data_IF_846158016377
#
_entry.id   IF_846158016377
#
_cell.length_a   1.000
_cell.length_b   1.000
_cell.length_c   1.000
_cell.angle_alpha   90.00
_cell.angle_beta   90.00
_cell.angle_gamma   90.00
#
_symmetry.space_group_name_H-M   'P 1'
#
loop_
_entity.id
_entity.type
_entity.pdbx_description
1 polymer ?
#
# COMPACT_ATOMS: atom_id res chain seq x y z
N UNK A 1 43.96 -7.12 4.42
CA UNK A 1 44.02 -5.62 3.53
C UNK A 1 43.43 -6.05 2.09
N UNK A 2 43.89 -6.38 1.08
CA UNK A 2 43.59 -5.84 -0.44
C UNK A 2 41.69 -6.75 -0.87
N UNK A 3 41.23 -7.85 -0.14
CA UNK A 3 40.33 -8.46 -0.35
C UNK A 3 39.22 -7.92 0.52
N UNK A 4 39.44 -7.24 1.66
CA UNK A 4 38.04 -6.32 2.62
C UNK A 4 37.62 -5.30 1.58
N UNK A 5 39.19 -4.51 1.24
CA UNK A 5 38.66 -2.92 0.29
C UNK A 5 37.76 -3.19 -0.77
N UNK A 6 38.06 -4.60 -1.73
CA UNK A 6 37.80 -5.25 -2.67
C UNK A 6 35.97 -5.52 -2.59
N UNK A 7 35.81 -5.91 -1.37
CA UNK A 7 34.33 -6.22 -0.85
C UNK A 7 33.64 -5.02 -0.74
N UNK A 8 34.27 -4.30 0.23
CA UNK A 8 33.37 -2.55 0.90
C UNK A 8 32.50 -2.39 -0.53
N UNK A 9 31.48 -1.78 0.08
CA UNK A 9 30.03 -1.45 -0.41
C UNK A 9 30.77 0.36 -1.04
N UNK A 10 32.12 0.72 0.42
CA UNK A 10 32.03 1.97 -0.17
C UNK A 10 33.02 2.09 -1.52
N UNK A 11 33.80 0.93 -1.58
CA UNK A 11 34.75 1.50 -3.25
C UNK A 11 34.50 0.32 -4.50
N UNK A 12 35.19 1.23 -5.43
CA UNK A 12 34.87 0.74 -6.44
C UNK A 12 36.19 0.59 -7.10
N UNK A 13 36.66 -0.16 -5.90
CA UNK A 13 38.16 -1.27 -6.52
C UNK A 13 38.07 -2.30 -7.78
N UNK A 14 36.76 -2.85 -6.93
CA UNK A 14 36.90 -4.26 -7.92
C UNK A 14 36.21 -4.08 -9.71
N UNK A 15 35.82 -3.19 -9.84
CA UNK A 15 35.20 -2.37 -10.98
C UNK A 15 36.43 -2.00 -11.73
N UNK A 16 37.16 -1.29 -11.22
CA UNK A 16 38.71 -0.46 -11.02
C UNK A 16 39.71 -1.54 -11.59
N UNK A 17 39.82 -2.61 -11.44
CA UNK A 17 40.30 -4.01 -11.68
C UNK A 17 39.99 -4.66 -12.79
N UNK A 18 38.73 -4.74 -13.07
CA UNK A 18 38.38 -5.27 -13.85
C UNK A 18 38.26 -4.30 -15.17
N UNK A 19 38.32 -3.30 -15.20
CA UNK A 19 38.40 -2.17 -16.28
C UNK A 19 40.12 -1.86 -16.37
N UNK A 20 40.93 -2.41 -15.72
CA UNK A 20 42.66 -2.44 -15.86
C UNK A 20 42.85 -3.71 -16.66
N UNK A 21 41.97 -4.91 -16.02
CA UNK A 21 42.38 -6.15 -16.44
C UNK A 21 41.45 -6.26 -17.87
N UNK A 22 40.69 -5.53 -18.56
CA UNK A 22 40.39 -5.39 -19.71
C UNK A 22 41.10 -4.12 -20.37
N UNK A 23 41.34 -3.97 -20.31
CA UNK A 23 42.73 -2.85 -21.02
C UNK A 23 43.41 -4.15 -21.38
N UNK A 24 44.19 -4.34 -20.43
CA UNK A 24 45.40 -5.48 -20.51
C UNK A 24 44.97 -6.30 -21.47
N UNK A 25 43.96 -6.65 -21.47
CA UNK A 25 43.15 -7.96 -22.05
C UNK A 25 43.91 -8.03 -23.97
N UNK A 26 43.76 -6.59 -24.22
CA UNK A 26 44.06 -6.34 -25.47
C UNK A 26 44.94 -6.47 -26.14
N UNK A 27 46.16 -6.85 -25.38
CA UNK A 27 47.55 -7.04 -25.63
C UNK A 27 48.02 -8.56 -25.35
N UNK A 28 47.01 -9.67 -25.10
CA UNK A 28 47.24 -11.60 -25.26
C UNK A 28 47.01 -12.29 -25.76
N UNK A 29 48.59 -12.67 -26.38
CA UNK A 29 48.56 -13.09 -27.67
C UNK A 29 48.70 -14.57 -27.40
N UNK A 30 49.71 -15.02 -26.11
CA UNK A 30 49.73 -16.35 -26.28
C UNK A 30 48.80 -17.12 -25.00
N UNK A 31 48.61 -18.59 -24.98
CA UNK A 31 48.22 -19.43 -24.24
C UNK A 31 48.54 -19.86 -22.89
N UNK A 32 49.37 -19.12 -22.30
CA UNK A 32 49.70 -19.00 -20.86
C UNK A 32 49.17 -17.80 -20.34
N UNK A 33 49.17 -16.65 -21.33
CA UNK A 33 48.68 -15.07 -20.63
C UNK A 33 47.10 -15.01 -21.01
N UNK A 34 46.54 -15.94 -21.50
CA UNK A 34 45.18 -16.47 -21.70
C UNK A 34 44.60 -16.89 -20.49
N UNK A 35 45.33 -18.25 -20.11
CA UNK A 35 45.07 -18.78 -19.20
C UNK A 35 44.88 -18.10 -17.38
N UNK A 36 45.98 -16.99 -17.63
CA UNK A 36 46.12 -16.03 -16.45
C UNK A 36 44.96 -15.46 -16.60
N UNK A 37 44.61 -15.17 -17.59
CA UNK A 37 43.24 -14.21 -17.44
C UNK A 37 41.70 -15.07 -17.26
N UNK A 38 41.74 -15.87 -18.07
CA UNK A 38 40.94 -16.57 -17.31
C UNK A 38 40.87 -17.58 -15.85
N UNK A 39 42.22 -16.88 -14.72
CA UNK A 39 42.12 -17.32 -13.73
C UNK A 39 41.54 -16.11 -12.46
N UNK A 40 41.95 -15.11 -13.46
CA UNK A 40 41.06 -13.47 -12.89
C UNK A 40 40.45 -13.56 -12.95
N UNK A 41 39.55 -13.79 -14.26
CA UNK A 41 37.84 -14.00 -14.21
C UNK A 41 37.37 -14.84 -13.57
N UNK A 42 37.62 -15.76 -12.77
CA UNK A 42 37.27 -16.50 -11.81
C UNK A 42 37.06 -16.27 -10.32
N UNK A 43 38.59 -15.33 -10.33
CA UNK A 43 38.56 -14.63 -9.00
C UNK A 43 37.82 -13.52 -8.91
N UNK A 44 37.67 -12.74 -9.67
CA UNK A 44 36.65 -11.61 -9.64
C UNK A 44 35.25 -11.81 -9.96
N UNK A 45 34.56 -12.94 -10.30
CA UNK A 45 33.83 -13.77 -10.32
C UNK A 45 33.52 -13.64 -9.32
N UNK A 46 34.28 -14.59 -8.25
CA UNK A 46 33.99 -15.34 -7.14
C UNK A 46 34.09 -14.01 -6.09
N UNK A 47 34.31 -12.79 -5.94
CA UNK A 47 34.26 -11.59 -5.53
C UNK A 47 33.33 -10.61 -5.88
N UNK A 48 33.25 -10.80 -6.78
CA UNK A 48 31.35 -10.14 -7.07
C UNK A 48 30.52 -10.92 -6.99
N UNK A 49 30.46 -12.59 -6.79
CA UNK A 49 29.28 -13.00 -6.56
C UNK A 49 29.24 -13.04 -4.41
N UNK A 50 30.42 -12.73 -4.07
CA UNK A 50 30.68 -12.08 -2.22
C UNK A 50 29.85 -10.97 -2.12
N UNK A 51 30.26 -9.71 -2.98
CA UNK A 51 30.04 -8.28 -3.02
C UNK A 51 28.83 -8.25 -3.45
N UNK A 52 27.83 -9.10 -4.29
CA UNK A 52 26.50 -9.44 -4.39
C UNK A 52 26.20 -9.92 -3.31
N UNK A 53 26.17 -10.73 -2.32
CA UNK A 53 25.73 -11.64 -1.51
C UNK A 53 25.86 -10.44 -0.44
N UNK A 54 26.56 -9.85 0.14
CA UNK A 54 26.51 -8.68 0.57
C UNK A 54 25.68 -7.62 0.56
N UNK A 55 25.56 -7.41 -0.96
CA UNK A 55 24.27 -5.93 -1.50
C UNK A 55 22.72 -6.78 -1.14
N UNK A 56 22.46 -8.09 -1.46
CA UNK A 56 21.57 -8.54 -1.14
C UNK A 56 21.50 -9.00 0.04
N UNK A 57 22.16 -8.76 1.37
CA UNK A 57 21.66 -9.43 2.19
C UNK A 57 20.92 -7.69 3.40
N UNK A 58 20.45 -7.09 2.18
CA UNK A 58 19.28 -6.26 2.93
C UNK A 58 18.03 -6.58 2.38
N UNK A 59 17.96 -7.56 2.64
CA UNK A 59 17.02 -8.64 3.20
C UNK A 59 17.31 -8.45 4.49
N UNK A 60 17.31 -7.95 5.25
CA UNK A 60 17.33 -8.10 6.58
C UNK A 60 16.34 -8.99 7.17
N UNK A 61 16.41 -10.18 7.29
CA UNK A 61 15.11 -10.68 7.79
C UNK A 61 14.61 -9.98 9.17
N UNK A 62 13.12 -9.55 8.91
CA UNK A 62 12.96 -8.53 9.80
C UNK A 62 12.63 -9.09 11.10
N UNK A 63 13.47 -8.82 11.78
CA UNK A 63 13.63 -9.74 13.22
C UNK A 63 12.68 -8.35 13.86
N UNK A 64 11.19 -9.23 14.20
CA UNK A 64 10.13 -8.24 14.84
C UNK A 64 10.32 -8.20 16.11
N UNK A 65 11.18 -8.69 17.12
CA UNK A 65 11.62 -8.41 18.17
C UNK A 65 13.07 -7.51 18.57
N UNK A 66 13.77 -7.64 17.63
CA UNK A 66 14.77 -5.99 17.95
C UNK A 66 14.39 -5.26 17.33
N UNK A 67 13.47 -4.72 16.30
CA UNK A 67 12.52 -3.74 16.18
C UNK A 67 11.67 -3.58 17.36
N UNK A 68 11.06 -4.36 18.40
CA UNK A 68 10.33 -3.88 18.99
C UNK A 68 11.16 -3.18 20.23
N UNK A 69 12.29 -3.78 20.28
CA UNK A 69 13.12 -3.24 21.61
C UNK A 69 13.84 -1.71 21.20
N UNK A 70 14.00 -1.44 19.78
CA UNK A 70 14.57 -0.52 19.02
C UNK A 70 13.56 0.89 19.17
N UNK A 71 12.29 0.30 18.74
CA UNK A 71 11.02 1.41 18.86
C UNK A 71 11.31 2.02 19.84
N UNK A 72 10.66 0.82 21.14
CA UNK A 72 10.66 1.09 22.54
C UNK A 72 11.96 2.09 23.17
N UNK A 73 13.18 1.94 22.72
CA UNK A 73 14.37 2.89 23.17
C UNK A 73 14.08 3.97 22.32
N UNK A 74 13.48 4.41 21.10
CA UNK A 74 13.12 5.64 20.45
C UNK A 74 11.99 6.28 21.10
N UNK A 75 11.04 5.24 21.48
CA UNK A 75 9.82 5.69 22.51
C UNK A 75 10.84 6.19 23.77
N UNK A 76 11.88 6.21 24.29
CA UNK A 76 12.29 6.84 25.38
C UNK A 76 12.66 5.73 26.56
N UNK A 77 12.35 4.50 26.63
CA UNK A 77 12.18 3.59 27.40
C UNK A 77 13.60 2.74 26.67
N UNK A 78 14.61 3.34 27.89
CA UNK A 78 15.72 3.12 28.50
C UNK A 78 15.58 2.03 29.22
N UNK A 79 15.37 0.15 29.28
CA UNK A 79 15.51 -0.41 30.10
C UNK A 79 16.48 -0.90 31.04
N UNK A 80 17.79 -0.39 30.16
CA UNK A 80 19.15 -0.39 30.43
C UNK A 80 19.80 0.58 31.99
N UNK A 81 18.81 1.88 31.81
CA UNK A 81 19.30 2.96 32.31
C UNK A 81 17.69 2.96 33.72
N UNK A 82 18.44 2.22 35.03
CA UNK A 82 17.58 2.81 36.07
C UNK A 82 17.72 4.16 36.26
N UNK A 83 17.04 4.73 35.69
CA UNK A 83 16.91 5.55 35.81
C UNK A 83 15.90 6.37 37.46
N UNK A 84 16.62 6.29 38.41
CA UNK A 84 16.20 6.91 39.64
C UNK A 84 15.21 8.13 39.38
N UNK A 85 14.04 8.25 39.29
CA UNK A 85 13.23 9.33 39.24
C UNK A 85 12.47 9.32 40.21
N UNK A 86 12.79 10.01 41.32
CA UNK A 86 12.13 10.20 42.58
C UNK A 86 10.87 11.53 42.15
N UNK A 87 9.66 10.14 41.70
CA UNK A 87 8.22 10.34 41.90
C UNK A 87 7.51 10.01 42.96
N UNK A 88 7.28 9.85 44.26
CA UNK A 88 6.66 9.30 45.32
C UNK A 88 4.97 9.34 44.80
N UNK A 89 4.95 8.13 43.72
CA UNK A 89 3.46 7.74 43.24
C UNK A 89 3.34 5.78 43.48
N UNK A 90 3.63 5.62 44.71
CA UNK A 90 3.22 4.56 44.79
C UNK A 90 1.75 3.55 44.58
N UNK A 91 1.74 3.44 43.27
CA UNK A 91 0.62 2.53 42.53
C UNK A 91 0.56 2.17 41.01
N UNK A 92 2.01 2.22 40.50
CA UNK A 92 1.54 1.89 39.10
C UNK A 92 2.69 1.03 39.18
N UNK A 93 2.38 -0.26 38.02
CA UNK A 93 3.12 -1.76 37.90
C UNK A 93 3.78 -1.63 36.75
N UNK A 94 4.79 -2.18 36.94
CA UNK A 94 6.04 -1.42 35.72
C UNK A 94 5.45 -1.75 34.60
N UNK A 95 5.74 -0.21 33.48
CA UNK A 95 5.95 -0.59 31.88
C UNK A 95 4.82 0.37 31.25
N UNK A 96 4.88 1.60 32.05
CA UNK A 96 4.05 2.59 31.05
C UNK A 96 5.15 3.38 30.54
N UNK A 97 5.12 3.22 28.90
CA UNK A 97 5.53 4.10 27.81
C UNK A 97 5.24 5.80 28.66
N UNK A 98 6.39 6.41 28.50
CA UNK A 98 6.62 7.88 28.26
C UNK A 98 5.45 8.45 27.95
N UNK A 99 4.72 9.76 28.39
CA UNK A 99 3.92 10.07 28.30
C UNK A 99 3.29 10.62 26.28
N UNK A 100 4.84 11.10 26.20
CA UNK A 100 4.70 11.42 24.57
C UNK A 100 5.68 10.96 23.63
N UNK A 101 5.70 9.25 23.98
CA UNK A 101 5.90 8.15 23.10
C UNK A 101 5.74 7.88 22.33
N UNK A 102 3.99 7.65 21.82
CA UNK A 102 3.68 7.99 20.88
C UNK A 102 3.14 9.09 20.00
N UNK A 103 3.42 10.24 20.48
CA UNK A 103 4.10 11.71 19.46
C UNK A 103 5.23 11.64 19.22
N UNK A 104 6.25 11.03 19.41
CA UNK A 104 7.90 11.02 18.73
C UNK A 104 7.26 10.16 17.92
N UNK A 105 6.58 8.62 18.12
CA UNK A 105 6.47 7.94 17.03
C UNK A 105 5.88 8.46 15.77
N UNK A 106 4.85 9.21 16.16
CA UNK A 106 3.82 9.63 15.00
C UNK A 106 4.72 10.54 14.63
N UNK A 107 5.26 11.43 14.86
CA UNK A 107 6.13 12.68 14.05
C UNK A 107 7.40 12.29 13.47
N UNK A 108 8.05 10.83 13.25
CA UNK A 108 8.75 9.95 12.37
C UNK A 108 8.38 9.35 12.04
N UNK A 109 6.82 8.73 12.10
CA UNK A 109 5.94 8.08 11.15
C UNK A 109 5.57 8.68 10.26
N UNK A 110 4.59 10.30 10.31
CA UNK A 110 4.43 11.13 9.34
C UNK A 110 5.08 11.37 7.83
N UNK A 111 6.11 11.33 8.13
CA UNK A 111 7.15 11.53 6.95
C UNK A 111 6.86 10.73 5.75
N UNK A 112 6.65 9.65 6.29
CA UNK A 112 6.67 8.35 5.20
C UNK A 112 5.08 8.05 4.81
N UNK A 113 4.17 8.54 5.35
CA UNK A 113 2.71 8.15 4.95
C UNK A 113 2.33 9.96 3.92
N UNK A 114 1.50 9.42 3.01
CA UNK A 114 0.64 10.03 2.03
C UNK A 114 -0.45 10.39 3.00
N UNK A 115 -0.54 11.51 3.21
CA UNK A 115 -2.00 11.54 3.83
C UNK A 115 -3.08 12.01 2.98
N UNK A 116 -4.12 11.36 2.88
CA UNK A 116 -5.15 11.36 2.14
C UNK A 116 -5.81 12.75 2.35
N UNK A 117 -6.22 13.52 1.14
CA UNK A 117 -6.74 14.89 1.60
C UNK A 117 -7.90 14.43 2.17
N UNK A 118 -8.47 15.29 3.25
CA UNK A 118 -9.21 15.32 4.33
C UNK A 118 -10.66 15.93 3.69
N UNK A 119 -11.50 15.05 3.19
CA UNK A 119 -12.71 15.76 2.16
C UNK A 119 -13.93 16.30 2.98
N UNK A 120 -13.91 17.32 3.42
CA UNK A 120 -14.74 18.13 4.57
C UNK A 120 -16.34 17.35 3.75
N UNK A 121 -17.12 16.95 4.78
CA UNK A 121 -18.72 16.55 4.16
C UNK A 121 -19.77 18.04 4.08
N UNK A 122 -18.85 19.09 4.81
CA UNK A 122 -19.34 20.68 5.21
C UNK A 122 -19.05 21.18 3.55
N UNK A 123 -19.36 21.11 2.47
CA UNK A 123 -19.71 22.19 1.86
C UNK A 123 -20.32 22.67 2.64
N UNK A 124 -20.14 24.08 2.93
CA UNK A 124 -21.22 25.43 3.72
C UNK A 124 -22.75 25.37 3.36
N UNK A 125 -23.26 24.84 3.52
CA UNK A 125 -24.71 24.49 3.39
C UNK A 125 -25.40 24.65 5.07
N UNK A 126 -26.48 25.40 4.72
CA UNK A 126 -27.00 26.40 5.57
C UNK A 126 -26.29 27.51 5.92
N UNK A 127 -26.36 28.24 5.39
CA UNK A 127 -26.78 29.96 5.81
C UNK A 127 -28.12 29.22 6.58
N UNK A 128 -28.34 29.67 8.10
CA UNK A 128 -28.81 29.69 8.80
C UNK A 128 -30.39 31.00 8.93
N UNK A 129 -30.87 30.36 7.94
CA UNK A 129 -32.16 30.96 8.22
C UNK A 129 -32.59 30.64 9.12
N UNK A 130 -33.65 31.26 10.29
CA UNK A 130 -34.29 30.76 11.24
C UNK A 130 -35.53 30.33 10.54
N UNK A 131 -35.97 28.13 11.02
CA UNK A 131 -36.77 27.89 10.42
C UNK A 131 -38.28 28.55 10.10
N UNK A 132 -38.84 29.03 9.37
CA UNK A 132 -40.16 29.15 9.56
C UNK A 132 -41.13 28.70 10.08
N UNK A 133 -41.73 29.05 11.26
CA UNK A 133 -42.49 28.62 12.65
C UNK A 133 -44.06 27.89 11.68
N UNK A 134 -43.66 26.44 11.88
CA UNK A 134 -45.22 25.61 10.69
C UNK A 134 -45.94 25.60 12.53
N UNK A 135 -46.96 26.48 11.71
CA UNK A 135 -48.10 25.92 13.02
C UNK A 135 -48.24 24.44 13.29
N UNK A 136 -48.84 24.48 14.56
CA UNK A 136 -48.83 23.25 15.11
C UNK A 136 -49.95 22.72 14.86
N UNK A 137 -50.40 21.97 13.80
CA UNK A 137 -51.73 21.34 13.71
C UNK A 137 -51.97 20.43 15.04
N UNK A 138 -53.07 20.85 15.45
CA UNK A 138 -53.42 19.89 16.68
C UNK A 138 -54.05 18.48 16.41
N UNK A 139 -53.42 17.88 16.49
CA UNK A 139 -53.98 16.56 16.50
C UNK A 139 -55.09 16.00 16.58
N UNK A 140 -56.55 16.13 16.29
CA UNK A 140 -57.71 15.57 16.77
C UNK A 140 -57.39 14.11 17.19
N UNK A 141 -57.82 13.64 18.47
CA UNK A 141 -57.71 12.41 18.89
C UNK A 141 -58.76 11.33 18.22
N UNK A 142 -58.63 10.79 17.08
CA UNK A 142 -59.63 9.63 17.06
C UNK A 142 -60.20 8.74 17.91
N UNK A 143 -61.44 8.40 17.86
CA UNK A 143 -62.22 7.82 18.77
C UNK A 143 -61.85 6.35 18.18
N UNK A 144 -62.11 5.41 19.20
CA UNK A 144 -61.99 3.82 18.54
C UNK A 144 -63.00 3.09 17.79
N UNK A 145 -62.83 3.02 17.08
CA UNK A 145 -64.20 2.07 16.19
C UNK A 145 -63.27 1.31 15.40
N UNK A 146 -63.48 -0.15 15.34
CA UNK A 146 -64.13 -0.90 14.57
C UNK A 146 -62.38 -1.51 14.00
N UNK A 147 -61.92 -2.69 14.16
CA UNK A 147 -60.75 -3.79 13.72
C UNK A 147 -60.89 -2.87 12.15
N UNK A 148 -59.76 -2.08 12.06
CA UNK A 148 -59.00 -1.97 10.48
C UNK A 148 -58.12 -3.22 10.25
N UNK A 149 -58.62 -4.18 9.51
CA UNK A 149 -56.98 -5.33 9.50
C UNK A 149 -55.54 -4.55 9.12
N UNK A 150 -54.77 -4.65 9.84
CA UNK A 150 -53.63 -4.14 9.91
C UNK A 150 -53.03 -4.21 7.93
N UNK A 151 -52.92 -2.97 7.35
CA UNK A 151 -52.02 -3.23 6.47
C UNK A 151 -50.81 -3.91 6.41
N UNK A 152 -50.71 -5.12 6.17
CA UNK A 152 -49.10 -5.20 6.03
C UNK A 152 -48.39 -4.67 4.85
N UNK A 153 -47.24 -4.69 5.54
CA UNK A 153 -46.51 -4.02 4.11
C UNK A 153 -46.39 -4.52 2.81
N UNK A 154 -46.65 -4.24 1.64
CA UNK A 154 -46.92 -5.00 0.36
C UNK A 154 -45.69 -5.98 0.29
N UNK A 155 -45.47 -6.63 -0.01
CA UNK A 155 -44.59 -7.91 0.12
C UNK A 155 -44.12 -7.53 -1.58
N UNK A 156 -42.74 -6.94 -1.60
CA UNK A 156 -42.24 -6.41 -3.02
C UNK A 156 -42.50 -7.46 -3.73
N UNK A 157 -43.12 -7.48 -4.79
CA UNK A 157 -43.41 -8.19 -6.37
C UNK A 157 -41.70 -8.03 -6.88
N UNK A 158 -41.03 -9.86 -6.92
CA UNK A 158 -40.17 -10.04 -7.59
C UNK A 158 -39.85 -8.86 -8.49
N UNK A 159 -39.12 -7.99 -8.27
CA UNK A 159 -38.25 -6.78 -9.07
C UNK A 159 -36.57 -8.65 -9.09
N UNK A 160 -36.17 -8.59 -9.97
CA UNK A 160 -34.88 -9.16 -10.13
C UNK A 160 -34.96 -10.42 -10.99
N UNK A 161 -35.87 -9.75 -12.44
CA UNK A 161 -35.35 -10.21 -14.04
C UNK A 161 -34.71 -9.28 -14.76
N UNK A 162 -35.31 -7.50 -14.75
CA UNK A 162 -34.67 -7.18 -15.79
C UNK A 162 -33.42 -6.31 -15.38
N UNK A 163 -32.92 -6.25 -14.01
CA UNK A 163 -31.82 -5.70 -13.63
C UNK A 163 -30.52 -6.58 -13.61
N UNK A 164 -31.03 -7.87 -13.81
CA UNK A 164 -30.08 -9.37 -13.90
C UNK A 164 -29.41 -9.36 -15.12
N UNK A 165 -30.57 -9.17 -16.31
CA UNK A 165 -30.46 -9.02 -17.46
C UNK A 165 -29.84 -7.75 -17.79
N UNK A 166 -29.87 -6.78 -17.44
CA UNK A 166 -29.14 -5.72 -17.61
C UNK A 166 -27.83 -5.77 -17.39
N UNK A 167 -27.24 -5.97 -16.08
CA UNK A 167 -26.12 -6.52 -15.85
C UNK A 167 -24.95 -7.51 -16.37
N UNK A 168 -25.88 -8.67 -17.06
CA UNK A 168 -24.98 -9.91 -18.00
C UNK A 168 -24.77 -9.10 -19.32
N UNK A 169 -26.05 -8.17 -19.55
CA UNK A 169 -25.66 -8.09 -20.84
C UNK A 169 -23.99 -6.27 -21.02
N UNK A 170 -24.44 -5.96 -19.70
CA UNK A 170 -22.95 -5.07 -19.37
C UNK A 170 -21.53 -6.26 -19.57
N UNK A 171 -22.02 -6.94 -18.88
CA UNK A 171 -21.21 -7.81 -18.90
C UNK A 171 -20.94 -8.39 -20.02
N UNK A 172 -21.43 -9.04 -20.98
CA UNK A 172 -20.66 -9.56 -22.17
C UNK A 172 -20.41 -8.21 -22.81
N UNK A 173 -20.92 -7.32 -23.04
CA UNK A 173 -20.59 -6.06 -23.70
C UNK A 173 -19.36 -5.39 -23.52
N UNK A 174 -18.57 -5.34 -22.39
CA UNK A 174 -17.49 -5.21 -22.24
C UNK A 174 -16.70 -6.87 -22.04
N UNK A 175 -16.99 -7.97 -22.24
CA UNK A 175 -15.89 -9.20 -22.47
C UNK A 175 -15.67 -8.58 -24.13
N UNK A 176 -16.67 -8.34 -24.80
CA UNK A 176 -16.88 -7.83 -25.94
C UNK A 176 -15.63 -6.80 -26.68
N UNK A 177 -15.58 -5.99 -25.37
CA UNK A 177 -14.52 -4.94 -26.17
C UNK A 177 -13.35 -5.45 -25.97
N UNK A 178 -12.88 -6.14 -24.72
CA UNK A 178 -12.23 -6.57 -23.95
C UNK A 178 -11.39 -7.72 -25.29
N UNK A 179 -12.07 -8.56 -25.89
CA UNK A 179 -11.89 -9.32 -26.75
C UNK A 179 -11.27 -8.93 -27.96
N UNK A 180 -11.82 -7.71 -28.52
CA UNK A 180 -11.54 -7.32 -29.55
C UNK A 180 -10.47 -6.15 -29.55
N UNK A 181 -10.05 -5.81 -28.21
CA UNK A 181 -8.94 -4.85 -28.47
C UNK A 181 -7.88 -6.14 -28.51
N UNK A 182 -7.86 -7.15 -27.85
CA UNK A 182 -6.47 -8.06 -27.63
C UNK A 182 -6.48 -9.00 -29.21
N UNK A 183 -7.79 -8.81 -29.90
CA UNK A 183 -7.79 -9.18 -31.29
C UNK A 183 -6.70 -8.18 -32.37
N UNK A 184 -7.04 -7.27 -32.21
CA UNK A 184 -6.14 -5.80 -32.55
C UNK A 184 -4.93 -5.86 -32.21
N UNK A 185 -4.82 -5.67 -31.19
CA UNK A 185 -3.36 -5.35 -30.63
C UNK A 185 -2.64 -6.90 -29.03
N UNK A 186 -2.05 -8.07 -30.01
CA UNK A 186 -2.35 -9.14 -28.71
C UNK A 186 -1.05 -8.49 -27.46
N UNK A 187 -0.20 -7.24 -28.09
CA UNK A 187 0.68 -7.46 -27.58
C UNK A 187 0.87 -6.15 -26.31
N UNK A 188 -0.33 -5.39 -26.63
CA UNK A 188 -0.68 -4.48 -25.91
C UNK A 188 -1.17 -4.54 -24.38
N UNK A 189 -0.75 -4.82 -23.34
CA UNK A 189 -1.57 -4.75 -21.86
C UNK A 189 -2.60 -3.31 -21.91
N UNK A 190 -3.64 -4.01 -21.37
CA UNK A 190 -5.00 -2.37 -20.89
C UNK A 190 -4.96 -2.77 -19.77
N UNK A 191 -4.49 -0.74 -19.66
CA UNK A 191 -4.96 -0.09 -18.10
C UNK A 191 -6.14 -0.31 -17.90
N UNK A 192 -5.73 -1.25 -16.42
CA UNK A 192 -7.56 -1.75 -15.88
C UNK A 192 -8.47 -0.24 -15.27
N UNK A 193 -7.30 0.87 -14.79
CA UNK A 193 -8.32 2.08 -14.79
C UNK A 193 -8.43 2.86 -16.08
N UNK A 194 -7.72 3.00 -17.21
CA UNK A 194 -8.31 3.73 -18.18
C UNK A 194 -9.62 2.59 -18.53
N UNK A 195 -9.80 1.95 -18.53
CA UNK A 195 -10.90 1.09 -19.03
C UNK A 195 -12.30 1.32 -18.01
N UNK A 196 -12.20 1.39 -16.44
CA UNK A 196 -13.17 1.79 -16.07
C UNK A 196 -13.50 2.89 -15.20
N UNK A 197 -12.62 3.54 -15.63
CA UNK A 197 -12.90 5.02 -14.94
C UNK A 197 -13.47 6.08 -15.89
N UNK A 198 -14.97 6.58 -15.73
CA UNK A 198 -15.66 7.80 -16.48
C UNK A 198 -15.13 9.07 -15.94
N UNK A 199 -14.67 9.64 -16.57
CA UNK A 199 -14.34 11.07 -15.55
C UNK A 199 -15.63 12.21 -15.61
N UNK A 200 -16.52 11.73 -15.90
CA UNK A 200 -18.26 12.76 -16.15
C UNK A 200 -19.11 11.79 -14.94
N UNK A 201 -18.28 10.38 -14.26
CA UNK A 201 -19.68 9.93 -13.50
C UNK A 201 -18.49 9.14 -12.75
N UNK A 202 -18.73 9.30 -11.26
CA UNK A 202 -18.04 8.47 -10.26
C UNK A 202 -18.99 6.78 -10.31
N UNK A 203 -19.93 7.20 -10.07
CA UNK A 203 -21.51 5.98 -10.28
C UNK A 203 -21.06 5.50 -10.94
N UNK A 204 -20.88 5.74 -12.80
CA UNK A 204 -20.61 5.09 -13.42
C UNK A 204 -19.38 4.23 -13.43
N UNK A 205 -18.39 4.62 -12.53
CA UNK A 205 -17.11 4.00 -12.09
C UNK A 205 -17.31 2.93 -12.00
N UNK A 206 -17.59 3.05 -10.53
CA UNK A 206 -18.06 1.69 -9.97
C UNK A 206 -18.99 0.74 -10.39
N UNK A 207 -20.28 1.19 -11.06
CA UNK A 207 -20.92 0.11 -12.01
C UNK A 207 -19.86 -0.29 -12.80
N UNK A 208 -19.14 0.06 -13.83
CA UNK A 208 -18.10 -0.54 -14.78
C UNK A 208 -17.17 -1.54 -13.75
N UNK A 209 -16.85 -1.07 -12.63
CA UNK A 209 -15.73 -2.04 -11.79
C UNK A 209 -16.59 -3.24 -11.54
N UNK A 210 -18.12 -2.99 -10.93
CA UNK A 210 -18.36 -4.00 -10.67
C UNK A 210 -18.63 -5.07 -11.25
N UNK A 211 -18.90 -4.41 -12.62
CA UNK A 211 -19.05 -5.58 -14.30
C UNK A 211 -17.70 -6.12 -14.40
N UNK A 212 -16.76 -5.53 -14.60
CA UNK A 212 -15.30 -5.85 -14.94
C UNK A 212 -14.82 -6.85 -13.78
N UNK A 213 -15.38 -6.80 -12.39
CA UNK A 213 -15.22 -7.88 -11.12
C UNK A 213 -15.80 -9.32 -11.59
N UNK A 214 -17.14 -9.50 -12.94
CA UNK A 214 -17.09 -10.70 -13.22
C UNK A 214 -16.73 -11.31 -14.01
N UNK A 215 -15.67 -10.91 -15.01
CA UNK A 215 -15.26 -11.51 -16.34
C UNK A 215 -14.16 -11.45 -15.47
N UNK A 216 -13.13 -11.46 -14.24
CA UNK A 216 -12.02 -12.31 -13.62
C UNK A 216 -12.47 -13.18 -12.53
N UNK A 217 -11.79 -14.36 -12.83
CA UNK A 217 -11.92 -15.33 -12.44
C UNK A 217 -10.85 -15.59 -11.17
#
# INVERSE_FOLDING_TARGET
ENREDMLSSKTNRLTEALEEANKLFSGVSRAREAALDAQFLVLASNLGKEKASELHSEMTSFDSLVFAEDLLTFMGINRIEGQEDDSDSEDAPGGFLPRNAWHKLGEESEKYFRRAPCFHYMLGSFKSDPPVPRQRIERQRKTARGEEKRAMPAQLKKMEESQQEATEKEVERILGLLQTHFKNDPDTPISFFDLVIDPNSFARTVENIFHVSFIIR
#
